data_IF_548675017180
#
_entry.id   IF_548675017180
#
_cell.length_a   1.000
_cell.length_b   1.000
_cell.length_c   1.000
_cell.angle_alpha   90.00
_cell.angle_beta   90.00
_cell.angle_gamma   90.00
#
_symmetry.space_group_name_H-M   'P 1'
#
loop_
_entity.id
_entity.type
_entity.pdbx_description
1 polymer ?
#
# COMPACT_ATOMS: atom_id res chain seq x y z
N UNK A 1 2.48 27.90 2.26
CA UNK A 1 2.55 26.38 2.49
C UNK A 1 1.05 26.20 2.26
N UNK A 2 1.50 24.40 1.77
CA UNK A 2 0.15 23.54 1.45
C UNK A 2 -0.02 22.20 1.88
N UNK A 3 -1.52 22.50 2.41
CA UNK A 3 -2.00 21.04 3.27
C UNK A 3 -2.27 20.50 1.97
N UNK A 4 -2.76 19.21 2.17
CA UNK A 4 -3.00 17.97 1.24
C UNK A 4 -3.14 16.86 2.28
N UNK A 5 -3.97 15.98 1.65
CA UNK A 5 -3.98 14.54 2.05
C UNK A 5 -2.64 13.90 0.71
N UNK A 6 -1.94 13.13 1.74
CA UNK A 6 -1.73 12.06 1.33
C UNK A 6 -1.09 10.55 2.08
N UNK A 7 -0.38 9.80 1.40
CA UNK A 7 -0.46 7.94 1.57
C UNK A 7 0.99 7.80 1.63
N UNK A 8 1.49 7.16 2.35
CA UNK A 8 2.63 6.44 2.69
C UNK A 8 2.59 4.56 2.16
N UNK A 9 2.96 4.01 1.37
CA UNK A 9 4.11 5.06 0.43
C UNK A 9 3.72 5.70 -0.57
N UNK A 10 4.30 6.15 -0.83
CA UNK A 10 4.41 7.71 -2.15
C UNK A 10 5.71 8.32 -2.65
N UNK A 11 5.66 8.74 -3.99
CA UNK A 11 6.80 9.50 -4.34
C UNK A 11 6.99 10.50 -3.82
N UNK A 12 5.86 11.39 -3.68
CA UNK A 12 6.06 12.79 -3.04
C UNK A 12 7.15 12.67 -1.61
N UNK A 13 7.13 11.63 -1.23
CA UNK A 13 7.79 11.69 0.13
C UNK A 13 9.35 11.59 -0.25
N UNK A 14 9.83 11.49 -1.59
CA UNK A 14 11.27 12.23 -2.26
C UNK A 14 11.52 13.32 -3.36
N UNK A 15 10.06 13.76 -3.39
CA UNK A 15 10.21 14.99 -4.25
C UNK A 15 10.19 16.45 -3.85
N UNK A 16 9.03 16.10 -2.74
CA UNK A 16 9.39 17.21 -1.79
C UNK A 16 9.60 17.35 -0.11
N UNK A 17 10.26 18.31 1.13
CA UNK A 17 10.45 17.84 2.15
C UNK A 17 8.69 18.36 2.69
N UNK A 18 8.44 17.04 3.04
CA UNK A 18 7.09 16.97 3.83
C UNK A 18 7.08 16.32 5.17
N UNK A 19 6.18 16.57 6.18
CA UNK A 19 5.72 16.44 7.46
C UNK A 19 4.48 15.81 7.32
N UNK A 20 4.35 14.55 7.66
CA UNK A 20 3.06 14.56 8.12
C UNK A 20 2.27 15.12 9.47
N UNK A 21 0.97 15.72 9.51
CA UNK A 21 0.36 16.42 10.36
C UNK A 21 0.23 15.11 11.44
N UNK A 22 0.37 15.84 12.64
CA UNK A 22 0.05 14.98 14.55
C UNK A 22 -1.29 14.78 14.50
N UNK A 23 -1.87 13.77 14.27
CA UNK A 23 -3.20 13.10 14.51
C UNK A 23 -3.87 12.93 16.14
N UNK A 24 -4.62 12.66 16.73
CA UNK A 24 -5.17 12.12 17.71
C UNK A 24 -4.69 10.51 17.66
N UNK A 25 -4.65 9.30 18.06
CA UNK A 25 -4.47 8.28 18.07
C UNK A 25 -6.19 7.58 17.65
N UNK A 26 -5.91 6.84 16.25
CA UNK A 26 -6.98 5.89 15.93
C UNK A 26 -8.38 5.43 17.52
N UNK A 27 -9.14 5.98 17.59
CA UNK A 27 -10.13 5.48 18.38
C UNK A 27 -11.99 5.40 17.58
N UNK A 28 -11.79 4.11 17.35
CA UNK A 28 -13.08 3.23 16.80
C UNK A 28 -14.53 3.96 16.89
N UNK A 29 -14.55 4.46 18.34
CA UNK A 29 -15.79 4.89 18.61
C UNK A 29 -15.84 6.70 18.31
N UNK A 30 -14.53 7.32 17.78
CA UNK A 30 -14.06 8.61 17.18
C UNK A 30 -14.09 8.56 15.57
N UNK A 31 -14.56 7.47 15.05
CA UNK A 31 -13.75 7.60 13.48
C UNK A 31 -15.15 6.75 12.64
N UNK A 32 -16.58 7.75 12.57
CA UNK A 32 -17.83 7.34 12.02
C UNK A 32 -17.59 7.88 10.73
N UNK A 33 -17.36 6.65 9.68
CA UNK A 33 -17.11 7.32 8.02
C UNK A 33 -18.25 6.53 7.48
N UNK A 34 -19.32 7.46 7.08
CA UNK A 34 -20.20 7.44 5.86
C UNK A 34 -19.81 7.76 4.56
N UNK A 35 -20.32 7.02 3.82
CA UNK A 35 -20.14 7.15 2.41
C UNK A 35 -21.22 7.36 1.71
N UNK A 36 -20.85 8.64 0.28
CA UNK A 36 -22.24 9.04 -0.49
C UNK A 36 -22.85 8.01 -0.54
N UNK A 37 -22.47 6.63 -1.43
CA UNK A 37 -23.03 5.54 -1.87
C UNK A 37 -24.04 4.64 -0.69
N UNK A 38 -23.55 4.90 0.33
CA UNK A 38 -24.48 4.28 1.72
C UNK A 38 -25.58 4.89 2.03
N UNK A 39 -25.58 6.23 2.28
CA UNK A 39 -26.20 7.13 2.54
C UNK A 39 -26.29 8.68 2.05
N UNK A 40 -27.34 9.16 1.50
CA UNK A 40 -27.13 10.57 0.43
C UNK A 40 -26.82 11.62 1.75
N UNK A 41 -27.48 11.71 3.03
CA UNK A 41 -27.12 12.65 4.34
C UNK A 41 -25.62 12.35 4.98
N UNK A 42 -24.92 11.26 4.33
CA UNK A 42 -23.45 11.10 4.59
C UNK A 42 -22.74 11.93 5.04
N UNK A 43 -22.81 13.17 4.23
CA UNK A 43 -21.57 14.77 4.93
C UNK A 43 -21.95 14.79 6.51
N UNK A 44 -23.51 15.04 6.81
CA UNK A 44 -23.96 15.35 8.13
C UNK A 44 -23.72 13.80 9.22
N UNK A 45 -23.56 13.14 8.53
CA UNK A 45 -23.72 11.62 9.66
C UNK A 45 -22.63 11.21 9.90
N UNK A 46 -21.20 11.85 9.20
CA UNK A 46 -19.57 11.48 9.28
C UNK A 46 -19.61 12.58 9.96
N UNK A 47 -18.45 11.65 11.04
CA UNK A 47 -17.83 12.64 12.21
C UNK A 47 -16.50 11.56 12.74
N UNK A 48 -15.08 12.14 12.03
CA UNK A 48 -13.57 11.94 12.39
C UNK A 48 -13.19 12.69 13.05
N UNK A 49 -12.79 12.39 13.87
CA UNK A 49 -11.84 13.44 14.91
C UNK A 49 -10.49 13.03 15.43
N UNK A 50 -10.03 11.62 14.97
CA UNK A 50 -9.08 11.06 15.30
C UNK A 50 -8.19 10.26 14.06
N UNK A 51 -7.00 10.34 13.91
CA UNK A 51 -5.89 9.93 13.11
C UNK A 51 -6.73 8.00 11.91
N UNK A 52 -6.08 8.57 10.92
CA UNK A 52 -7.01 6.75 10.26
C UNK A 52 -6.39 5.64 11.06
N UNK A 53 -6.77 4.51 10.89
CA UNK A 53 -6.08 3.07 11.37
C UNK A 53 -5.07 2.60 10.47
N UNK A 54 -4.08 2.35 10.07
CA UNK A 54 -3.14 1.99 9.09
C UNK A 54 -4.12 0.73 8.04
N UNK A 55 -3.43 0.93 7.68
CA UNK A 55 -4.24 0.58 5.94
C UNK A 55 -3.03 -0.94 5.77
N UNK A 56 -3.69 -2.23 5.43
CA UNK A 56 -2.85 -3.45 4.73
C UNK A 56 -3.20 -3.55 3.06
N UNK A 57 -2.16 -4.10 2.73
CA UNK A 57 -2.37 -3.62 0.95
C UNK A 57 -2.29 -5.59 0.92
N UNK A 58 -2.92 -5.41 0.13
CA UNK A 58 -3.26 -7.31 -0.39
C UNK A 58 -3.05 -7.45 -1.69
N UNK A 59 -2.18 -8.97 -2.28
CA UNK A 59 -2.73 -9.35 -3.44
C UNK A 59 -3.87 -10.13 -3.50
N UNK A 60 -4.72 -9.24 -4.05
CA UNK A 60 -5.76 -9.94 -4.44
C UNK A 60 -5.92 -10.98 -5.71
N UNK A 61 -6.34 -12.55 -5.30
CA UNK A 61 -6.09 -12.91 -6.79
C UNK A 61 -7.53 -14.06 -7.10
N UNK A 62 -7.81 -14.43 -8.07
CA UNK A 62 -8.93 -15.71 -8.75
C UNK A 62 -8.86 -16.63 -7.39
N UNK A 63 -9.84 -17.07 -6.82
CA UNK A 63 -9.84 -18.54 -5.98
C UNK A 63 -10.00 -19.21 -7.00
N UNK A 64 -9.98 -19.34 -8.76
CA UNK A 64 -9.96 -20.91 -9.22
C UNK A 64 -8.72 -20.44 -9.86
N UNK A 65 -7.97 -19.78 -9.13
CA UNK A 65 -6.58 -19.95 -9.46
C UNK A 65 -5.75 -20.96 -8.53
N UNK A 66 -6.64 -21.18 -7.60
CA UNK A 66 -5.89 -22.70 -6.57
C UNK A 66 -5.85 -24.07 -7.02
N UNK A 67 -6.92 -24.12 -7.93
CA UNK A 67 -7.05 -25.72 -8.54
C UNK A 67 -6.27 -25.25 -10.21
N UNK A 68 -6.62 -24.28 -10.98
CA UNK A 68 -5.51 -24.04 -12.29
C UNK A 68 -3.89 -23.65 -12.14
N UNK A 69 -3.51 -23.67 -11.07
CA UNK A 69 -2.60 -22.95 -10.91
C UNK A 69 -1.58 -23.17 -9.48
N UNK A 70 -1.73 -24.29 -8.62
CA UNK A 70 -1.58 -23.82 -7.15
C UNK A 70 -0.29 -23.38 -6.95
N UNK A 71 0.73 -23.46 -7.65
CA UNK A 71 1.88 -22.90 -7.04
C UNK A 71 1.65 -21.14 -7.22
N UNK A 72 1.31 -20.56 -8.68
CA UNK A 72 1.30 -19.38 -8.42
C UNK A 72 0.39 -18.79 -7.69
N UNK A 73 -0.93 -19.51 -7.20
CA UNK A 73 -1.48 -18.80 -6.45
C UNK A 73 -1.16 -19.15 -4.60
N UNK A 74 0.13 -19.93 -4.48
CA UNK A 74 0.54 -19.51 -3.21
C UNK A 74 1.92 -19.11 -3.43
N UNK A 75 2.46 -18.80 -4.64
CA UNK A 75 2.93 -17.74 -4.69
C UNK A 75 2.46 -16.44 -4.30
N UNK A 76 1.43 -15.61 -5.09
CA UNK A 76 1.25 -14.65 -4.57
C UNK A 76 0.02 -14.18 -3.33
N UNK A 77 -0.39 -15.62 -2.88
CA UNK A 77 -0.55 -15.38 -1.48
C UNK A 77 0.58 -15.17 -0.32
N UNK A 78 1.43 -15.61 -0.41
CA UNK A 78 3.05 -15.30 0.49
C UNK A 78 3.72 -14.18 -0.14
N UNK A 79 3.43 -13.25 -1.37
CA UNK A 79 4.37 -11.88 -1.78
C UNK A 79 3.60 -11.38 -0.32
N UNK A 80 4.94 -10.64 0.53
CA UNK A 80 5.09 -9.86 1.41
C UNK A 80 5.84 -8.68 1.34
N UNK A 81 5.20 -7.29 1.40
CA UNK A 81 6.35 -6.70 1.26
C UNK A 81 6.38 -5.24 1.73
N UNK A 82 6.78 -4.86 2.46
CA UNK A 82 6.94 -3.34 3.58
C UNK A 82 7.13 -2.27 2.93
N UNK A 83 6.30 -1.07 3.37
CA UNK A 83 6.64 0.31 2.93
C UNK A 83 7.44 0.73 2.08
N UNK A 84 9.08 0.35 2.98
CA UNK A 84 10.31 1.06 2.90
C UNK A 84 10.31 0.24 1.09
N UNK A 85 10.28 -0.52 1.16
CA UNK A 85 10.39 -1.67 -0.28
C UNK A 85 9.96 -1.21 -1.44
N UNK A 86 7.95 -0.70 -1.21
CA UNK A 86 7.62 0.10 -1.94
C UNK A 86 7.85 1.57 -2.65
N UNK A 87 7.86 1.84 -1.16
CA UNK A 87 8.54 3.21 -1.12
C UNK A 87 9.56 3.61 -2.50
N UNK A 88 10.97 2.66 -2.22
CA UNK A 88 11.84 2.55 -2.71
C UNK A 88 11.60 2.42 -4.54
N UNK A 89 10.54 1.57 -4.45
CA UNK A 89 10.13 1.14 -6.41
C UNK A 89 9.30 2.59 -6.96
N UNK A 90 8.87 3.33 -5.84
CA UNK A 90 8.69 4.39 -6.64
C UNK A 90 9.20 5.65 -6.84
N UNK A 91 10.35 5.79 -6.21
CA UNK A 91 11.63 6.70 -6.11
C UNK A 91 12.25 6.08 -7.50
N UNK A 92 12.68 4.93 -7.60
CA UNK A 92 13.17 4.16 -9.00
C UNK A 92 12.50 4.71 -10.11
N UNK A 93 10.99 4.26 -10.00
CA UNK A 93 10.12 4.09 -11.26
C UNK A 93 9.96 5.36 -11.82
N UNK A 94 9.31 6.04 -10.24
CA UNK A 94 8.26 7.43 -10.76
C UNK A 94 9.38 8.46 -10.61
N UNK A 95 10.33 9.11 -9.65
CA UNK A 95 11.09 10.16 -9.55
C UNK A 95 12.79 9.82 -10.62
N UNK A 96 13.05 8.81 -10.31
CA UNK A 96 14.47 8.69 -11.69
C UNK A 96 13.98 8.20 -12.85
N UNK A 97 12.47 7.74 -13.29
CA UNK A 97 12.38 7.81 -14.42
C UNK A 97 13.02 5.98 -15.12
N UNK A 98 13.15 5.46 -13.98
CA UNK A 98 13.76 4.32 -14.68
C UNK A 98 12.87 2.84 -15.04
N UNK A 99 13.23 1.89 -16.45
CA UNK A 99 12.01 0.77 -16.18
C UNK A 99 11.88 -0.06 -15.45
N UNK A 100 10.14 -0.14 -14.99
CA UNK A 100 10.31 -1.21 -13.87
C UNK A 100 10.50 -2.27 -13.93
N UNK A 101 10.76 -2.76 -15.28
CA UNK A 101 11.15 -4.62 -15.12
C UNK A 101 12.46 -4.40 -15.23
N UNK A 102 13.02 -3.68 -15.17
CA UNK A 102 14.92 -3.32 -14.66
C UNK A 102 15.14 -3.55 -13.32
N UNK A 103 13.87 -2.30 -12.58
CA UNK A 103 14.26 -2.23 -11.05
C UNK A 103 13.71 -3.44 -10.71
N UNK A 104 12.62 -4.16 -10.72
CA UNK A 104 11.71 -5.01 -10.43
C UNK A 104 13.15 -6.19 -10.73
N UNK A 105 14.01 -6.63 -11.51
CA UNK A 105 14.63 -7.85 -12.17
C UNK A 105 15.95 -7.58 -11.16
N UNK A 106 16.53 -6.25 -11.29
CA UNK A 106 17.64 -5.98 -10.24
C UNK A 106 17.47 -6.12 -8.67
N UNK A 107 16.08 -5.96 -7.83
CA UNK A 107 15.80 -5.82 -7.03
C UNK A 107 15.64 -7.74 -6.38
N UNK A 108 14.55 -8.47 -7.61
CA UNK A 108 14.78 -9.72 -7.47
C UNK A 108 16.22 -10.81 -7.07
N UNK A 109 17.44 -10.17 -7.86
CA UNK A 109 18.68 -10.38 -7.95
C UNK A 109 18.92 -10.58 -6.88
N UNK A 110 18.82 -9.30 -6.50
CA UNK A 110 19.58 -8.47 -4.98
C UNK A 110 18.47 -8.98 -3.63
N UNK A 111 17.47 -9.78 -3.79
CA UNK A 111 16.54 -9.77 -2.63
C UNK A 111 15.97 -11.70 -3.21
N UNK A 112 16.72 -12.10 -3.62
CA UNK A 112 16.74 -13.90 -4.02
C UNK A 112 16.07 -14.90 -2.69
N UNK A 113 16.72 -14.46 -1.57
CA UNK A 113 15.98 -15.30 -0.49
C UNK A 113 14.51 -14.84 0.00
N UNK A 114 14.16 -13.58 0.11
CA UNK A 114 12.70 -13.23 0.49
C UNK A 114 11.84 -13.45 -0.62
N UNK A 115 12.08 -13.83 -2.04
CA UNK A 115 11.53 -14.37 -3.26
C UNK A 115 10.99 -15.76 -3.26
N UNK A 116 12.03 -16.19 -2.89
CA UNK A 116 12.13 -17.77 -2.99
C UNK A 116 11.23 -18.42 -1.49
N UNK A 117 11.65 -17.80 -0.50
CA UNK A 117 10.55 -17.66 0.38
C UNK A 117 8.82 -17.69 0.31
N UNK A 118 8.73 -16.30 -0.74
CA UNK A 118 7.00 -16.38 -1.35
C UNK A 118 6.99 -18.04 -2.46
N UNK A 119 8.06 -18.70 -2.81
CA UNK A 119 7.72 -19.94 -3.37
C UNK A 119 7.48 -20.60 -2.56
N UNK A 120 7.89 -20.86 -1.34
CA UNK A 120 8.24 -22.54 -0.45
C UNK A 120 9.24 -23.12 -0.77
N UNK A 121 10.24 -22.48 -0.86
CA UNK A 121 11.64 -22.77 -1.48
C UNK A 121 12.36 -22.76 -0.39
#
# INVERSE_FOLDING_TARGET
GFVFYCYAPHYNWFVFDMVQLEEPPYDPAKYTMVNPNEDPEWFEKSSITVGAQDKSIHVGYSKSLETRAPMVAEFLKNIAMDVDTVNEFTNEIVVKQRDGQEVAREWIAANSDRVDGWLGL
#
